data_IF_556023890929
#
_entry.id   IF_556023890929
#
_cell.length_a   1.000
_cell.length_b   1.000
_cell.length_c   1.000
_cell.angle_alpha   90.00
_cell.angle_beta   90.00
_cell.angle_gamma   90.00
#
_symmetry.space_group_name_H-M   'P 1'
#
loop_
_entity.id
_entity.type
_entity.pdbx_description
1 polymer ?
#
# COMPACT_ATOMS: atom_id res chain seq x y z
N UNK A 1 9.67 0.33 -10.25
CA UNK A 1 10.29 0.73 -11.43
C UNK A 1 11.17 1.37 -11.44
N UNK A 2 12.32 1.16 -12.13
CA UNK A 2 13.76 1.03 -12.36
C UNK A 2 14.17 2.37 -11.57
N UNK A 3 14.57 2.44 -10.48
CA UNK A 3 15.75 3.62 -9.95
C UNK A 3 16.74 3.27 -10.34
N UNK A 4 17.50 2.40 -10.70
CA UNK A 4 18.52 1.86 -10.96
C UNK A 4 19.13 2.55 -12.51
N UNK A 5 18.37 2.44 -13.18
CA UNK A 5 18.68 3.31 -14.52
C UNK A 5 18.47 4.68 -14.23
N UNK A 6 17.88 5.91 -13.31
CA UNK A 6 18.21 6.83 -13.37
C UNK A 6 19.35 6.64 -12.24
N UNK A 7 20.05 6.12 -11.38
CA UNK A 7 20.93 6.36 -10.63
C UNK A 7 22.22 6.36 -11.36
N UNK A 8 22.34 5.26 -12.98
CA UNK A 8 23.52 4.81 -13.73
C UNK A 8 23.30 6.05 -14.32
N UNK A 9 22.71 7.06 -15.21
CA UNK A 9 22.88 8.20 -15.69
C UNK A 9 23.02 9.08 -15.20
N UNK A 10 22.35 9.51 -14.03
CA UNK A 10 22.53 10.39 -13.30
C UNK A 10 23.84 10.31 -12.13
N UNK A 11 25.11 8.97 -12.71
CA UNK A 11 26.35 8.99 -12.32
C UNK A 11 27.57 9.48 -12.99
N UNK A 12 27.44 9.95 -14.46
CA UNK A 12 27.75 10.36 -15.14
C UNK A 12 28.53 11.83 -15.08
N UNK A 13 29.69 11.99 -14.76
CA UNK A 13 30.33 13.42 -14.38
C UNK A 13 29.89 14.54 -15.60
N UNK A 14 30.11 13.57 -16.67
CA UNK A 14 29.68 14.53 -18.13
C UNK A 14 28.71 14.78 -18.10
N UNK A 15 27.46 14.17 -17.72
CA UNK A 15 26.09 14.72 -18.26
C UNK A 15 25.42 15.46 -16.64
N UNK A 16 26.01 15.36 -15.64
CA UNK A 16 26.23 16.17 -14.67
C UNK A 16 26.79 17.63 -14.80
N UNK A 17 27.86 17.80 -15.37
CA UNK A 17 28.25 18.95 -16.44
C UNK A 17 27.58 19.57 -17.12
N UNK A 18 27.19 18.83 -17.99
CA UNK A 18 26.23 19.60 -19.32
C UNK A 18 24.58 19.97 -18.86
N UNK A 19 24.09 19.31 -17.72
CA UNK A 19 22.77 19.80 -17.49
C UNK A 19 23.36 21.06 -16.65
N UNK A 20 23.76 21.20 -15.91
CA UNK A 20 24.26 21.98 -15.09
C UNK A 20 24.38 23.33 -16.19
N UNK A 21 25.74 23.00 -16.50
CA UNK A 21 25.88 24.01 -17.53
C UNK A 21 24.64 24.86 -18.57
N UNK A 22 23.60 23.56 -19.10
CA UNK A 22 22.36 24.05 -19.60
C UNK A 22 21.42 24.75 -19.02
N UNK A 23 21.16 24.22 -17.29
CA UNK A 23 20.61 25.03 -16.50
C UNK A 23 20.86 26.26 -16.07
N UNK A 24 22.23 26.61 -15.93
CA UNK A 24 22.95 28.20 -15.80
C UNK A 24 23.08 28.92 -16.92
N UNK A 25 23.33 28.63 -18.29
CA UNK A 25 23.41 29.17 -19.65
C UNK A 25 22.53 29.28 -20.29
N UNK A 26 21.42 28.42 -20.28
CA UNK A 26 20.04 28.80 -21.32
C UNK A 26 19.25 30.26 -20.62
N UNK A 27 19.29 31.08 -21.60
CA UNK A 27 17.72 32.39 -21.35
C UNK A 27 16.69 31.24 -21.05
N UNK A 28 16.06 31.29 -19.95
CA UNK A 28 14.62 30.74 -19.26
C UNK A 28 13.60 31.52 -20.22
N UNK A 29 14.11 32.68 -20.65
CA UNK A 29 12.90 33.36 -21.46
C UNK A 29 12.37 33.43 -22.80
N UNK A 30 13.48 32.17 -23.33
CA UNK A 30 13.50 31.80 -24.64
C UNK A 30 12.84 30.23 -24.34
N UNK A 31 12.74 29.81 -23.22
CA UNK A 31 12.10 28.70 -23.28
C UNK A 31 10.38 28.42 -23.31
N UNK A 32 9.88 27.42 -23.74
CA UNK A 32 8.22 27.13 -23.63
C UNK A 32 8.20 26.85 -22.03
N UNK A 33 7.12 26.96 -21.49
CA UNK A 33 6.48 26.97 -19.64
C UNK A 33 7.15 25.08 -20.06
N UNK A 34 6.91 24.50 -20.46
CA UNK A 34 7.32 22.89 -20.63
C UNK A 34 8.67 22.32 -20.36
N UNK A 35 9.23 23.12 -21.44
CA UNK A 35 10.87 23.52 -22.05
C UNK A 35 11.46 23.88 -20.05
N UNK A 36 11.31 25.44 -19.84
CA UNK A 36 11.63 25.50 -18.82
C UNK A 36 11.30 24.84 -17.45
N UNK A 37 10.07 23.75 -17.27
CA UNK A 37 9.52 22.83 -15.96
C UNK A 37 10.76 21.78 -16.35
N UNK A 38 10.86 21.06 -17.24
CA UNK A 38 11.70 19.82 -17.58
C UNK A 38 13.39 20.34 -17.09
N UNK A 39 13.60 21.13 -17.88
CA UNK A 39 15.23 21.72 -17.51
C UNK A 39 15.20 21.73 -15.62
N UNK A 40 14.38 22.47 -15.06
CA UNK A 40 14.54 22.51 -13.72
C UNK A 40 14.18 21.21 -13.02
N UNK A 41 12.89 20.39 -13.26
CA UNK A 41 13.19 19.07 -12.83
C UNK A 41 13.89 18.08 -12.99
N UNK A 42 15.00 18.40 -13.88
CA UNK A 42 15.55 17.31 -14.48
C UNK A 42 16.87 18.18 -13.44
N UNK A 43 17.39 19.37 -13.22
CA UNK A 43 18.46 19.85 -13.11
C UNK A 43 18.40 19.39 -11.04
N UNK A 44 17.27 19.55 -10.53
CA UNK A 44 16.70 19.36 -9.39
C UNK A 44 17.02 18.03 -9.13
N UNK A 45 16.91 17.40 -9.95
CA UNK A 45 16.79 15.98 -9.37
C UNK A 45 18.10 15.62 -9.31
N UNK A 46 19.28 16.24 -10.15
CA UNK A 46 20.68 15.92 -9.89
C UNK A 46 21.04 16.96 -8.50
N UNK A 47 21.02 17.96 -7.85
CA UNK A 47 21.19 18.51 -7.18
C UNK A 47 20.79 17.01 -5.64
N UNK A 48 19.36 17.32 -5.88
CA UNK A 48 18.45 16.04 -4.65
C UNK A 48 19.71 15.38 -4.50
N UNK A 49 19.75 14.36 -5.76
CA UNK A 49 21.06 13.24 -5.90
C UNK A 49 22.36 13.51 -5.46
N UNK A 50 22.85 14.52 -5.22
CA UNK A 50 24.30 14.99 -4.23
C UNK A 50 25.32 15.55 -5.54
N UNK A 51 24.54 16.32 -6.64
CA UNK A 51 25.61 16.48 -7.71
C UNK A 51 26.13 17.73 -7.61
N UNK A 52 25.90 18.81 -6.29
CA UNK A 52 26.49 19.43 -6.11
C UNK A 52 27.59 19.31 -4.69
N UNK A 53 27.37 18.10 -4.22
CA UNK A 53 28.50 17.96 -3.19
C UNK A 53 30.17 17.76 -3.27
N UNK A 54 30.50 17.97 -2.49
CA UNK A 54 32.18 17.30 -2.48
C UNK A 54 32.33 16.11 -2.82
N UNK A 55 33.82 15.49 -3.82
CA UNK A 55 33.77 14.18 -3.68
C UNK A 55 33.90 13.51 -2.32
N UNK A 56 34.06 13.97 -1.25
CA UNK A 56 33.94 13.15 -0.13
C UNK A 56 32.15 12.97 0.28
N UNK A 57 31.80 14.30 0.35
CA UNK A 57 30.83 14.08 0.43
C UNK A 57 29.48 13.36 -0.34
N UNK A 58 30.15 13.40 -1.81
CA UNK A 58 29.55 11.77 -2.78
C UNK A 58 29.55 10.66 -2.29
N UNK A 59 31.22 10.37 -1.60
CA UNK A 59 31.43 8.98 -1.40
C UNK A 59 30.22 8.46 -0.15
N UNK A 60 30.39 9.89 0.41
CA UNK A 60 29.29 9.44 2.09
C UNK A 60 27.72 9.28 1.21
N UNK A 61 27.40 10.19 0.26
CA UNK A 61 25.97 10.19 0.09
C UNK A 61 25.82 8.73 -0.62
N UNK A 62 26.67 8.00 -1.17
CA UNK A 62 26.67 6.90 -1.77
C UNK A 62 26.30 5.69 -0.97
N UNK A 63 27.03 5.89 0.36
CA UNK A 63 27.41 5.09 1.28
C UNK A 63 25.82 4.86 2.43
N UNK A 64 24.89 6.54 2.17
CA UNK A 64 24.13 6.22 2.92
C UNK A 64 22.92 5.77 2.14
N UNK A 65 22.83 6.19 0.69
CA UNK A 65 21.84 5.62 0.20
C UNK A 65 21.75 3.90 -0.40
N UNK A 66 22.79 3.65 0.11
CA UNK A 66 23.24 2.18 -0.73
C UNK A 66 22.74 1.39 0.60
N UNK A 67 22.89 1.92 2.05
CA UNK A 67 22.45 1.32 3.28
C UNK A 67 21.00 1.67 3.39
N UNK A 68 20.53 2.72 3.02
CA UNK A 68 18.78 2.89 3.26
C UNK A 68 18.32 1.81 1.94
N UNK A 69 18.54 1.87 0.85
CA UNK A 69 18.26 0.86 -0.28
C UNK A 69 18.39 -0.57 0.54
N UNK A 70 19.14 -1.01 1.24
CA UNK A 70 19.20 -2.44 1.48
C UNK A 70 18.61 -2.44 2.84
N UNK A 71 18.40 -1.49 3.57
CA UNK A 71 17.49 -1.95 5.00
C UNK A 71 15.79 -1.24 4.43
N UNK A 72 15.49 -0.70 3.49
CA UNK A 72 14.39 -0.32 2.85
C UNK A 72 13.79 -2.00 2.35
N UNK A 73 14.75 -2.72 1.67
CA UNK A 73 14.32 -3.86 0.73
C UNK A 73 14.20 -5.27 2.03
N UNK A 74 15.10 -4.94 2.77
CA UNK A 74 15.31 -6.13 4.51
C UNK A 74 13.77 -5.63 5.08
N UNK A 75 13.23 -4.49 5.51
CA UNK A 75 11.78 -3.83 5.89
C UNK A 75 11.18 -5.08 5.22
N UNK A 76 10.81 -4.74 4.16
CA UNK A 76 9.92 -4.75 2.92
C UNK A 76 9.90 -6.78 3.02
N UNK A 77 11.01 -7.43 2.63
CA UNK A 77 10.93 -8.65 2.94
C UNK A 77 10.32 -9.63 4.29
N UNK A 78 11.00 -8.73 4.95
CA UNK A 78 10.68 -9.11 6.34
C UNK A 78 8.80 -9.31 6.82
N UNK A 79 8.61 -8.25 6.35
CA UNK A 79 7.10 -8.23 6.75
C UNK A 79 6.19 -8.80 5.32
N UNK A 80 6.68 -8.68 4.67
CA UNK A 80 6.26 -9.88 3.15
C UNK A 80 5.79 -11.41 3.35
N UNK A 81 7.47 -11.72 4.51
CA UNK A 81 7.89 -13.28 4.59
C UNK A 81 6.82 -13.84 6.00
N UNK A 82 6.59 -12.53 7.13
CA UNK A 82 5.93 -12.18 8.50
C UNK A 82 4.53 -12.81 7.88
N UNK A 83 3.76 -11.93 7.12
CA UNK A 83 2.45 -12.31 6.40
C UNK A 83 2.34 -13.36 5.99
N UNK A 84 3.49 -13.91 5.14
CA UNK A 84 2.85 -15.13 4.30
C UNK A 84 3.27 -16.56 5.50
N UNK A 85 4.27 -16.14 6.28
CA UNK A 85 4.41 -17.64 7.34
C UNK A 85 3.15 -17.38 8.70
N UNK A 86 2.25 -16.33 8.35
CA UNK A 86 1.32 -16.98 9.66
C UNK A 86 -0.11 -17.59 9.23
N UNK A 87 -0.58 -18.39 9.91
CA UNK A 87 -1.27 -19.79 9.56
C UNK A 87 -2.50 -19.84 11.21
N UNK A 88 -3.44 -19.32 10.93
CA UNK A 88 -4.16 -18.96 12.09
C UNK A 88 -5.14 -20.78 11.89
N UNK A 89 -4.95 -22.06 12.74
CA UNK A 89 -5.58 -23.47 12.19
C UNK A 89 -7.17 -23.36 13.24
N UNK A 90 -7.95 -23.67 12.37
CA UNK A 90 -9.21 -23.59 12.41
C UNK A 90 -9.27 -24.80 12.71
N UNK A 91 -9.76 -26.20 13.72
CA UNK A 91 -10.31 -27.39 13.81
C UNK A 91 -11.19 -27.61 13.77
N UNK A 92 -12.83 -26.72 14.67
CA UNK A 92 -14.01 -27.30 14.28
C UNK A 92 -14.96 -26.51 13.67
N UNK A 93 -15.99 -27.05 13.59
CA UNK A 93 -17.33 -25.96 13.35
C UNK A 93 -17.41 -24.94 14.11
N UNK A 94 -17.70 -24.86 15.13
CA UNK A 94 -17.74 -24.21 16.24
C UNK A 94 -16.95 -23.10 16.02
N UNK A 95 -15.28 -23.13 15.87
CA UNK A 95 -14.72 -21.98 15.86
C UNK A 95 -14.91 -20.93 14.47
N UNK A 96 -16.07 -21.51 13.02
CA UNK A 96 -16.33 -20.89 12.10
C UNK A 96 -17.38 -20.30 12.03
N UNK A 97 -18.19 -20.44 13.80
CA UNK A 97 -19.48 -19.32 13.91
C UNK A 97 -19.35 -17.90 13.49
N UNK A 98 -20.37 -17.53 12.74
CA UNK A 98 -20.43 -15.92 12.39
C UNK A 98 -20.02 -15.87 11.11
N UNK A 99 -19.22 -16.60 10.59
CA UNK A 99 -18.45 -16.56 8.92
C UNK A 99 -19.23 -16.36 8.05
N UNK A 100 -19.42 -16.19 7.22
CA UNK A 100 -20.22 -16.21 5.63
C UNK A 100 -19.62 -17.18 5.27
N UNK A 101 -20.54 -18.15 4.19
CA UNK A 101 -20.26 -19.51 3.85
C UNK A 101 -18.88 -18.98 2.96
N UNK A 102 -18.71 -17.88 1.86
CA UNK A 102 -17.90 -17.43 1.21
C UNK A 102 -16.11 -17.51 1.89
N UNK A 103 -16.25 -16.93 3.29
CA UNK A 103 -14.95 -17.47 4.32
C UNK A 103 -14.87 -17.90 4.45
N UNK A 104 -15.64 -19.29 5.10
CA UNK A 104 -15.43 -20.86 5.33
C UNK A 104 -14.85 -21.47 3.82
N UNK A 105 -15.16 -21.26 2.87
CA UNK A 105 -14.94 -22.08 1.53
C UNK A 105 -13.28 -21.43 0.98
N UNK A 106 -12.95 -19.71 1.62
CA UNK A 106 -11.95 -19.55 1.23
C UNK A 106 -10.70 -19.85 1.97
N UNK A 107 -11.10 -20.16 3.24
CA UNK A 107 -10.29 -20.93 4.17
C UNK A 107 -9.92 -22.30 4.19
N UNK A 108 -11.11 -23.23 3.85
CA UNK A 108 -10.89 -24.31 3.15
C UNK A 108 -9.99 -24.88 1.90
N UNK A 109 -10.23 -23.73 0.97
CA UNK A 109 -9.41 -23.83 0.23
C UNK A 109 -7.69 -23.28 0.87
N UNK A 110 -7.64 -22.29 1.20
CA UNK A 110 -6.69 -22.31 1.60
C UNK A 110 -5.80 -23.48 2.30
N UNK A 111 -6.49 -24.35 3.54
CA UNK A 111 -6.55 -25.19 3.79
C UNK A 111 -5.55 -26.33 3.51
N UNK A 112 -6.27 -26.75 2.20
CA UNK A 112 -6.39 -27.21 0.82
C UNK A 112 -4.74 -27.09 0.28
N UNK A 113 -4.52 -26.13 -0.01
CA UNK A 113 -3.41 -25.59 -0.83
C UNK A 113 -1.91 -26.16 0.24
N UNK A 114 -2.42 -25.87 1.66
CA UNK A 114 -1.43 -25.79 2.60
C UNK A 114 -1.03 -27.37 3.15
N UNK A 115 -1.64 -28.37 2.71
CA UNK A 115 -1.69 -29.74 2.83
C UNK A 115 -2.20 -29.86 4.50
N UNK A 116 -3.23 -29.00 4.76
CA UNK A 116 -4.36 -29.21 6.09
C UNK A 116 -5.39 -29.43 5.70
N UNK A 117 -5.52 -30.79 5.10
CA UNK A 117 -7.26 -31.22 4.61
C UNK A 117 -7.76 -31.56 6.46
N UNK A 118 -9.27 -30.89 6.17
CA UNK A 118 -10.05 -31.38 7.24
C UNK A 118 -9.87 -30.18 8.30
N UNK A 119 -9.41 -28.83 8.10
CA UNK A 119 -9.33 -27.82 9.08
C UNK A 119 -9.47 -26.59 7.76
N UNK A 120 -9.90 -25.60 8.82
CA UNK A 120 -9.72 -24.00 7.67
C UNK A 120 -8.35 -23.27 8.50
N UNK A 121 -8.13 -22.75 7.51
CA UNK A 121 -6.81 -21.71 7.80
C UNK A 121 -6.81 -20.17 7.49
N UNK A 122 -6.80 -19.45 8.33
CA UNK A 122 -7.01 -18.02 7.95
C UNK A 122 -5.95 -17.61 8.35
N UNK A 123 -5.64 -16.15 7.01
CA UNK A 123 -4.15 -15.64 6.90
C UNK A 123 -3.89 -14.15 7.56
N UNK A 124 -3.22 -13.39 7.25
CA UNK A 124 -3.06 -12.09 7.46
C UNK A 124 -3.01 -11.53 5.77
N UNK A 125 -3.42 -12.10 5.30
CA UNK A 125 -3.64 -11.77 4.01
C UNK A 125 -5.29 -10.63 3.96
N UNK A 126 -5.31 -9.60 3.69
CA UNK A 126 -6.98 -8.55 3.54
C UNK A 126 -8.05 -9.73 3.44
N UNK A 127 -7.96 -10.81 2.23
CA UNK A 127 -9.16 -11.36 1.97
C UNK A 127 -9.72 -12.12 3.42
N UNK A 128 -8.34 -12.62 4.09
CA UNK A 128 -8.61 -13.60 4.52
C UNK A 128 -8.87 -13.17 6.14
N UNK A 129 -8.60 -11.76 6.44
CA UNK A 129 -8.36 -11.27 7.60
C UNK A 129 -9.80 -10.40 7.47
N UNK A 130 -10.09 -9.64 6.71
CA UNK A 130 -11.10 -8.70 6.78
C UNK A 130 -12.80 -9.57 7.19
N UNK A 131 -12.94 -10.23 6.72
CA UNK A 131 -14.20 -11.54 6.54
C UNK A 131 -14.23 -12.04 8.13
N UNK A 132 -12.93 -12.32 8.68
CA UNK A 132 -12.94 -12.93 9.58
C UNK A 132 -13.12 -12.02 11.11
N UNK A 133 -12.40 -10.96 11.07
CA UNK A 133 -12.43 -9.39 12.19
C UNK A 133 -14.59 -8.84 11.97
N UNK A 134 -14.68 -8.80 11.08
CA UNK A 134 -16.23 -8.40 10.66
C UNK A 134 -17.01 -9.66 11.28
N UNK A 135 -17.09 -10.54 10.99
CA UNK A 135 -17.89 -11.67 11.25
C UNK A 135 -18.07 -12.92 11.81
N UNK A 136 -16.83 -13.29 12.78
CA UNK A 136 -16.50 -14.46 13.46
C UNK A 136 -16.79 -13.67 15.00
N UNK A 137 -18.13 -14.57 15.15
CA UNK A 137 -18.64 -14.22 16.82
C UNK A 137 -17.74 -14.95 17.90
N UNK A 138 -16.23 -15.57 17.63
CA UNK A 138 -14.98 -16.20 18.60
C UNK A 138 -14.03 -15.15 19.09
N UNK A 139 -14.50 -14.13 20.01
CA UNK A 139 -13.81 -12.97 20.65
C UNK A 139 -12.41 -13.24 20.09
N UNK A 140 -11.86 -14.19 21.18
CA UNK A 140 -10.47 -14.42 21.69
C UNK A 140 -9.99 -14.58 20.14
N UNK A 141 -10.88 -15.78 19.34
CA UNK A 141 -10.17 -15.88 18.14
C UNK A 141 -9.47 -14.65 17.27
N UNK A 142 -10.65 -13.74 17.23
CA UNK A 142 -10.63 -12.08 16.44
C UNK A 142 -9.46 -11.30 17.28
N UNK A 143 -9.35 -11.76 18.90
CA UNK A 143 -8.28 -11.09 19.52
C UNK A 143 -6.83 -11.41 18.85
N UNK A 144 -6.60 -12.92 18.65
CA UNK A 144 -5.66 -13.36 18.38
C UNK A 144 -4.97 -12.89 16.82
N UNK A 145 -6.33 -13.38 15.98
CA UNK A 145 -5.83 -12.84 14.98
C UNK A 145 -5.31 -11.30 14.86
N UNK A 146 -6.30 -10.30 15.59
CA UNK A 146 -5.86 -8.94 15.76
C UNK A 146 -4.59 -8.79 16.16
N UNK A 147 -4.00 -9.67 17.12
CA UNK A 147 -2.32 -9.27 17.56
C UNK A 147 -1.67 -9.28 16.83
N UNK A 148 -1.66 -10.87 16.44
CA UNK A 148 -0.87 -11.06 14.81
C UNK A 148 -0.85 -9.86 13.42
N UNK A 149 -1.69 -9.54 13.65
CA UNK A 149 -1.70 -8.97 12.16
C UNK A 149 -1.14 -7.58 12.81
N UNK A 150 -1.38 -6.61 13.38
CA UNK A 150 -0.81 -5.54 14.29
C UNK A 150 0.67 -5.32 15.24
N UNK A 151 1.03 -6.55 14.97
CA UNK A 151 2.43 -6.93 15.57
C UNK A 151 3.60 -7.40 15.03
N UNK A 152 3.05 -7.28 13.54
CA UNK A 152 3.90 -8.35 12.63
C UNK A 152 5.34 -7.09 12.69
N UNK A 153 6.14 -8.05 12.66
CA UNK A 153 8.26 -7.31 12.69
C UNK A 153 8.14 -6.82 14.00
N UNK A 154 7.48 -7.02 14.97
CA UNK A 154 8.19 -6.84 16.22
C UNK A 154 8.46 -7.63 17.04
N UNK A 155 7.91 -8.73 16.40
CA UNK A 155 8.71 -9.88 17.74
C UNK A 155 10.16 -10.44 17.63
N UNK A 156 10.82 -11.53 18.48
CA UNK A 156 12.16 -11.75 18.35
C UNK A 156 12.51 -13.12 17.78
N UNK A 157 12.28 -12.63 16.62
CA UNK A 157 12.10 -13.21 15.59
C UNK A 157 13.17 -12.96 14.40
N UNK A 158 13.90 -13.57 13.09
CA UNK A 158 15.18 -13.37 12.28
C UNK A 158 14.22 -11.80 11.44
N UNK A 159 12.76 -11.86 11.43
CA UNK A 159 11.70 -10.96 10.66
C UNK A 159 11.67 -9.50 11.75
N UNK A 160 12.22 -9.57 12.89
CA UNK A 160 12.06 -8.07 13.93
C UNK A 160 13.01 -7.31 12.69
N UNK A 161 11.95 -5.94 12.32
CA UNK A 161 11.64 -4.74 11.58
C UNK A 161 12.45 -3.49 12.51
N UNK A 162 12.10 -3.65 14.44
CA UNK A 162 12.24 -2.50 15.52
C UNK A 162 13.47 -1.97 15.37
N UNK A 163 15.03 -2.62 15.14
CA UNK A 163 16.06 -2.14 14.63
C UNK A 163 16.44 -1.26 13.48
N UNK A 164 15.56 -2.04 12.16
CA UNK A 164 15.81 -1.76 11.27
C UNK A 164 14.83 0.32 10.93
N UNK A 165 13.82 -0.30 11.86
CA UNK A 165 12.95 1.66 11.47
C UNK A 165 14.16 1.80 12.68
N UNK A 166 14.98 1.74 13.79
CA UNK A 166 15.78 3.19 14.13
C UNK A 166 16.93 3.90 12.95
N UNK A 167 17.04 2.30 12.24
CA UNK A 167 18.00 2.91 11.15
C UNK A 167 17.60 3.54 10.23
N UNK A 168 16.67 3.24 10.05
CA UNK A 168 16.37 3.98 8.74
C UNK A 168 15.97 5.68 8.89
N UNK A 169 15.90 5.83 10.37
CA UNK A 169 15.18 7.17 10.43
C UNK A 169 16.34 7.99 10.79
N UNK A 170 17.36 7.39 11.29
CA UNK A 170 18.91 7.95 11.63
C UNK A 170 19.33 8.18 9.95
N UNK A 171 20.23 7.25 9.29
CA UNK A 171 20.31 7.24 7.88
C UNK A 171 19.43 8.60 7.04
N UNK A 172 18.18 8.45 7.42
CA UNK A 172 17.55 9.57 6.08
C UNK A 172 17.46 11.18 7.08
N UNK A 173 18.36 11.14 8.28
CA UNK A 173 18.05 12.24 9.17
C UNK A 173 19.36 12.67 8.45
N UNK A 174 20.76 11.96 8.22
CA UNK A 174 21.87 12.02 7.75
C UNK A 174 21.89 12.36 6.66
N UNK A 175 21.50 11.54 5.70
CA UNK A 175 21.21 12.32 4.30
C UNK A 175 20.72 13.72 4.31
N UNK A 176 19.55 14.07 4.57
CA UNK A 176 18.87 15.27 4.77
C UNK A 176 20.15 16.38 5.13
N UNK A 177 20.49 16.56 6.15
CA UNK A 177 22.07 16.98 6.12
C UNK A 177 22.95 16.94 5.96
N UNK A 178 23.65 15.95 4.97
CA UNK A 178 24.30 16.43 4.24
C UNK A 178 23.75 16.81 3.03
N UNK A 179 22.25 17.14 2.69
CA UNK A 179 22.24 17.62 1.81
C UNK A 179 21.69 19.61 2.21
N UNK A 180 21.90 19.44 3.26
CA UNK A 180 21.56 20.94 3.66
C UNK A 180 20.44 21.10 3.92
N UNK A 181 19.59 20.07 4.00
CA UNK A 181 18.26 20.26 4.71
C UNK A 181 18.30 20.24 6.27
N UNK A 182 17.14 20.62 7.17
CA UNK A 182 17.05 20.65 8.65
C UNK A 182 17.03 18.85 9.05
N UNK A 183 15.66 18.44 8.40
CA UNK A 183 15.78 17.04 8.25
C UNK A 183 14.52 16.30 6.89
N UNK A 184 14.43 14.95 7.25
CA UNK A 184 14.48 14.56 6.11
C UNK A 184 12.57 15.01 5.19
N UNK A 185 11.51 15.71 6.29
CA UNK A 185 10.49 15.57 5.79
C UNK A 185 11.15 16.92 4.85
N UNK A 186 11.87 17.74 5.51
CA UNK A 186 11.92 18.82 4.55
C UNK A 186 12.59 18.61 3.48
N UNK A 187 13.49 17.85 3.63
CA UNK A 187 13.70 17.33 2.08
C UNK A 187 12.99 16.92 1.07
N UNK A 188 12.02 15.91 1.44
CA UNK A 188 10.73 15.37 0.70
C UNK A 188 9.78 16.33 0.23
N UNK A 189 9.41 17.11 1.08
CA UNK A 189 8.16 17.92 0.97
C UNK A 189 8.55 19.12 -0.15
N UNK A 190 9.82 19.58 -0.46
CA UNK A 190 10.51 20.54 -1.20
C UNK A 190 9.87 20.25 -2.74
N UNK A 191 9.68 18.68 -3.14
CA UNK A 191 8.93 18.49 -4.54
C UNK A 191 7.65 17.73 -3.75
N UNK A 192 6.91 18.19 -3.38
CA UNK A 192 5.70 17.64 -2.74
C UNK A 192 4.36 19.36 -2.69
N UNK A 193 3.46 18.83 -3.10
CA UNK A 193 2.41 20.02 -2.94
C UNK A 193 1.95 20.48 -1.65
N UNK A 194 2.66 20.48 -0.98
CA UNK A 194 2.65 20.57 0.98
C UNK A 194 3.77 21.42 0.81
N UNK A 195 4.61 21.51 0.26
CA UNK A 195 5.93 22.46 0.06
C UNK A 195 6.54 21.94 1.34
N UNK A 196 5.92 22.58 2.40
CA UNK A 196 6.43 23.36 3.96
C UNK A 196 5.48 22.23 4.98
N UNK A 197 6.21 21.46 6.32
CA UNK A 197 6.01 21.27 7.10
C UNK A 197 4.83 21.77 7.56
N UNK A 198 4.82 23.10 8.13
CA UNK A 198 3.58 23.71 8.28
C UNK A 198 2.26 23.47 7.44
N UNK A 199 2.19 23.69 6.14
CA UNK A 199 1.27 23.12 5.64
C UNK A 199 0.61 21.47 5.85
N UNK A 200 1.38 20.60 5.85
CA UNK A 200 1.00 19.50 6.22
C UNK A 200 0.16 19.26 7.83
N UNK A 201 0.88 19.78 8.46
CA UNK A 201 -0.22 20.30 9.95
C UNK A 201 -1.33 20.80 10.00
N UNK A 202 -1.02 22.32 9.17
CA UNK A 202 -2.25 23.01 9.41
C UNK A 202 -3.35 22.02 8.20
N UNK A 203 -3.35 21.45 7.46
CA UNK A 203 -4.40 20.49 7.11
C UNK A 203 -4.79 19.29 8.25
N UNK A 204 -3.12 18.55 9.09
CA UNK A 204 -3.83 17.07 9.92
C UNK A 204 -4.59 17.96 10.82
N UNK A 205 -4.09 19.25 11.24
CA UNK A 205 -4.83 19.89 12.68
C UNK A 205 -5.82 20.18 12.18
N UNK A 206 -6.49 20.70 10.91
CA UNK A 206 -7.87 21.42 10.58
C UNK A 206 -8.53 19.61 10.23
N UNK A 207 -8.21 18.44 9.66
CA UNK A 207 -8.56 17.87 9.82
C UNK A 207 -9.30 16.92 11.09
N UNK A 208 -8.35 17.04 12.13
CA UNK A 208 -8.24 16.73 13.45
C UNK A 208 -9.72 17.19 13.95
N UNK A 209 -9.56 18.83 14.08
CA UNK A 209 -10.87 19.26 14.61
C UNK A 209 -11.54 18.90 13.93
N UNK A 210 -12.43 18.82 12.64
CA UNK A 210 -13.49 18.49 12.36
C UNK A 210 -13.79 17.01 12.08
N UNK A 211 -13.05 16.02 12.34
CA UNK A 211 -13.64 14.50 12.28
C UNK A 211 -13.42 13.76 13.79
N UNK A 212 -12.67 14.45 14.85
CA UNK A 212 -12.61 14.25 15.75
C UNK A 212 -14.04 13.89 16.94
N UNK A 213 -14.80 14.63 16.86
CA UNK A 213 -16.47 14.93 17.37
C UNK A 213 -16.92 13.84 16.56
N UNK A 214 -17.17 13.43 15.69
CA UNK A 214 -17.94 12.25 14.34
C UNK A 214 -17.30 11.02 14.89
N UNK A 215 -16.35 10.60 14.78
CA UNK A 215 -15.28 9.60 15.47
C UNK A 215 -15.78 9.24 16.90
N UNK A 216 -15.65 10.32 17.86
CA UNK A 216 -16.01 9.82 18.96
C UNK A 216 -17.49 9.54 19.34
N UNK A 217 -18.27 10.00 18.27
CA UNK A 217 -19.76 10.31 18.47
C UNK A 217 -19.73 8.23 17.88
N UNK A 218 -19.72 7.95 16.49
CA UNK A 218 -19.47 6.64 16.05
C UNK A 218 -19.18 5.48 16.94
N UNK A 219 -17.79 5.65 17.96
CA UNK A 219 -17.24 5.32 18.82
C UNK A 219 -18.20 4.45 19.98
N UNK A 220 -19.14 6.00 20.22
CA UNK A 220 -20.23 5.35 21.38
C UNK A 220 -21.14 4.80 21.10
N UNK A 221 -21.40 4.95 19.68
CA UNK A 221 -22.86 4.58 19.49
C UNK A 221 -22.50 2.67 18.96
N UNK A 222 -21.16 2.55 18.69
CA UNK A 222 -20.79 1.00 18.36
C UNK A 222 -20.72 0.19 19.68
N UNK A 223 -19.89 1.04 20.87
CA UNK A 223 -20.13 0.95 22.33
C UNK A 223 -20.98 0.48 22.93
N UNK A 224 -21.99 1.66 22.93
CA UNK A 224 -23.74 1.73 23.07
C UNK A 224 -24.17 -0.08 22.30
N UNK A 225 -23.82 -0.33 21.91
CA UNK A 225 -24.71 -1.59 20.53
C UNK A 225 -23.54 -2.82 21.40
N UNK A 226 -22.79 -2.82 21.63
CA UNK A 226 -21.42 -4.15 21.75
C UNK A 226 -22.68 -4.31 23.08
N UNK A 227 -22.58 -3.26 24.27
CA UNK A 227 -23.24 -3.66 25.86
C UNK A 227 -24.72 -4.03 25.82
N UNK A 228 -25.53 -3.16 25.09
CA UNK A 228 -27.06 -4.01 25.07
C UNK A 228 -26.39 -5.54 24.34
N UNK A 229 -25.54 -5.79 23.73
CA UNK A 229 -25.34 -6.96 23.12
C UNK A 229 -24.78 -8.48 24.70
N UNK A 230 -24.10 -7.88 24.83
CA UNK A 230 -22.90 -8.78 25.66
C UNK A 230 -22.94 -8.47 27.29
N UNK A 231 -23.87 -7.34 27.53
CA UNK A 231 -23.72 -6.72 28.71
C UNK A 231 -22.93 -5.28 29.27
N UNK A 232 -23.46 -4.55 30.10
CA UNK A 232 -23.46 -3.31 30.53
C UNK A 232 -21.93 -3.22 30.79
N UNK A 233 -21.15 -3.84 31.37
CA UNK A 233 -19.81 -4.32 31.90
C UNK A 233 -18.92 -4.99 30.77
N UNK A 234 -19.54 -5.02 29.27
CA UNK A 234 -18.45 -5.07 28.61
C UNK A 234 -17.67 -3.71 27.93
N UNK A 235 -16.30 -4.31 28.02
CA UNK A 235 -15.47 -3.26 27.23
C UNK A 235 -14.49 -3.66 25.93
N UNK A 236 -15.36 -2.15 24.83
CA UNK A 236 -14.95 -2.47 23.63
C UNK A 236 -13.38 -2.28 23.09
N UNK A 237 -12.97 -3.34 22.76
CA UNK A 237 -11.50 -3.58 22.77
C UNK A 237 -11.13 -3.77 21.27
N UNK A 238 -10.09 -3.34 20.61
CA UNK A 238 -9.50 -2.73 18.99
C UNK A 238 -10.27 -3.75 18.09
N UNK A 239 -10.36 -5.73 18.76
CA UNK A 239 -10.36 -6.43 17.81
C UNK A 239 -11.83 -6.66 17.79
N UNK A 240 -12.78 -5.73 18.87
CA UNK A 240 -13.88 -6.08 18.65
C UNK A 240 -14.86 -5.15 17.58
N UNK A 241 -14.00 -3.64 17.58
CA UNK A 241 -14.70 -2.60 16.46
C UNK A 241 -14.86 -3.34 15.17
N UNK A 242 -14.22 -3.86 14.30
CA UNK A 242 -15.16 -4.37 13.05
C UNK A 242 -16.25 -5.14 13.38
N UNK A 243 -16.27 -5.83 14.18
CA UNK A 243 -17.37 -6.43 14.25
C UNK A 243 -18.75 -6.51 14.64
N UNK A 244 -18.65 -5.44 15.98
CA UNK A 244 -19.70 -4.23 16.30
C UNK A 244 -20.20 -3.61 15.06
N UNK A 245 -19.27 -2.77 14.48
CA UNK A 245 -20.00 -1.44 13.47
C UNK A 245 -20.37 -2.39 12.29
N UNK A 246 -20.14 -4.16 11.68
CA UNK A 246 -20.41 -4.47 10.82
C UNK A 246 -22.15 -4.84 11.78
N UNK A 247 -22.26 -4.96 12.52
CA UNK A 247 -23.83 -5.44 13.39
C UNK A 247 -24.27 -4.33 13.33
N UNK A 248 -23.82 -2.69 13.76
CA UNK A 248 -24.65 -1.93 13.91
C UNK A 248 -24.58 -1.43 12.42
N UNK A 249 -24.06 -1.34 11.14
CA UNK A 249 -24.34 -1.05 9.98
C UNK A 249 -25.31 -2.10 10.01
N UNK A 250 -25.38 -3.16 10.19
CA UNK A 250 -26.78 -4.29 9.42
C UNK A 250 -27.98 -3.52 9.92
N UNK A 251 -28.06 -3.34 11.50
CA UNK A 251 -28.83 -3.24 12.30
C UNK A 251 -29.52 -1.47 11.68
N UNK A 252 -28.62 -0.50 11.31
CA UNK A 252 -29.20 0.44 10.67
C UNK A 252 -29.76 1.12 9.26
N UNK A 253 -29.20 0.30 8.56
CA UNK A 253 -29.48 -0.12 6.93
C UNK A 253 -29.82 -1.19 6.16
N UNK A 254 -30.14 -2.12 7.32
CA UNK A 254 -30.65 -3.37 6.74
C UNK A 254 -29.79 -3.62 5.45
N UNK A 255 -27.77 -3.41 5.59
CA UNK A 255 -27.38 -3.51 4.19
C UNK A 255 -26.60 -5.21 4.58
N UNK A 256 -26.50 -5.93 4.11
CA UNK A 256 -25.76 -7.00 3.78
C UNK A 256 -24.70 -7.38 2.40
N UNK A 257 -23.54 -7.09 3.13
CA UNK A 257 -22.39 -6.93 1.86
C UNK A 257 -22.52 -8.66 1.17
N UNK A 258 -22.62 -9.60 1.86
CA UNK A 258 -22.83 -10.75 1.18
C UNK A 258 -24.04 -10.53 0.05
N UNK A 259 -25.13 -10.28 0.08
CA UNK A 259 -26.00 -10.25 -0.48
C UNK A 259 -25.47 -9.64 -1.94
N UNK A 260 -24.55 -8.27 -2.05
CA UNK A 260 -24.52 -7.75 -3.33
C UNK A 260 -23.50 -8.47 -4.04
N UNK A 261 -22.30 -9.32 -3.38
CA UNK A 261 -21.19 -10.32 -4.00
C UNK A 261 -21.73 -10.70 -5.12
N UNK A 262 -22.60 -11.34 -5.57
CA UNK A 262 -23.19 -11.90 -6.74
C UNK A 262 -22.96 -10.90 -7.91
N UNK A 263 -23.76 -9.41 -7.71
CA UNK A 263 -23.78 -8.33 -8.51
C UNK A 263 -21.80 -7.52 -8.93
N UNK A 264 -21.06 -8.15 -8.08
CA UNK A 264 -20.02 -7.91 -8.52
C UNK A 264 -18.34 -8.53 -8.80
N UNK A 265 -19.10 -9.72 -9.53
CA UNK A 265 -18.33 -10.54 -10.41
C UNK A 265 -16.97 -10.33 -10.83
N UNK A 266 -15.98 -10.09 -10.51
CA UNK A 266 -14.62 -9.67 -11.24
C UNK A 266 -15.14 -9.68 -12.55
N UNK A 267 -15.14 -10.71 -13.24
CA UNK A 267 -15.69 -10.83 -14.79
C UNK A 267 -16.65 -9.31 -15.42
N UNK A 268 -17.58 -8.96 -14.65
CA UNK A 268 -18.54 -7.97 -14.88
C UNK A 268 -18.13 -6.80 -13.96
N UNK A 269 -17.16 -6.92 -13.37
CA UNK A 269 -16.63 -5.76 -12.80
C UNK A 269 -15.63 -5.04 -13.88
N UNK A 270 -14.57 -5.63 -13.93
CA UNK A 270 -13.57 -5.67 -15.53
C UNK A 270 -14.30 -4.81 -16.40
N UNK A 271 -15.23 -5.77 -17.12
CA UNK A 271 -15.75 -5.16 -18.36
C UNK A 271 -16.42 -3.80 -17.73
N UNK A 272 -17.37 -3.49 -16.77
CA UNK A 272 -17.64 -2.18 -16.32
C UNK A 272 -16.69 -1.56 -16.21
N UNK A 273 -15.25 -1.51 -16.23
CA UNK A 273 -14.64 -0.61 -16.02
C UNK A 273 -13.81 -0.25 -17.11
N UNK A 274 -13.85 -1.04 -18.21
CA UNK A 274 -13.50 -1.10 -19.39
C UNK A 274 -14.44 -0.72 -20.27
N UNK A 275 -15.32 -0.84 -20.27
CA UNK A 275 -16.43 -0.23 -20.79
C UNK A 275 -16.93 1.50 -20.34
N UNK A 276 -16.45 1.96 -19.32
CA UNK A 276 -16.24 3.25 -18.78
C UNK A 276 -15.58 3.96 -19.32
N UNK A 277 -14.01 3.00 -19.36
CA UNK A 277 -12.79 3.41 -20.08
C UNK A 277 -13.38 4.12 -21.41
N UNK A 278 -13.68 3.38 -22.10
CA UNK A 278 -14.02 3.30 -23.57
C UNK A 278 -14.91 4.73 -23.86
N UNK A 279 -16.33 4.93 -23.22
CA UNK A 279 -16.97 5.60 -23.07
C UNK A 279 -16.33 7.11 -23.08
N UNK A 280 -15.18 6.83 -21.78
CA UNK A 280 -14.81 8.23 -21.12
C UNK A 280 -13.22 8.82 -22.60
N UNK A 281 -12.82 7.99 -22.92
CA UNK A 281 -11.45 8.50 -23.25
C UNK A 281 -11.64 7.64 -25.08
N UNK A 282 -12.80 6.74 -25.01
CA UNK A 282 -12.74 5.98 -26.51
C UNK A 282 -11.54 4.93 -26.88
N UNK A 283 -10.81 4.40 -26.20
CA UNK A 283 -10.26 3.03 -25.73
C UNK A 283 -10.34 1.76 -25.96
N UNK A 284 -9.74 1.00 -26.42
CA UNK A 284 -10.64 0.07 -26.54
C UNK A 284 -9.43 -1.24 -26.10
N UNK A 285 -10.31 -2.27 -25.41
CA UNK A 285 -9.31 -3.08 -24.59
C UNK A 285 -9.65 -4.60 -25.52
N UNK A 286 -8.15 -5.17 -25.89
CA UNK A 286 -8.34 -6.76 -26.42
C UNK A 286 -7.22 -7.78 -26.18
N UNK A 287 -8.47 -8.70 -25.09
CA UNK A 287 -7.00 -9.83 -24.62
C UNK A 287 -6.15 -10.27 -25.42
N UNK A 288 -4.84 -10.46 -25.26
CA UNK A 288 -4.09 -11.08 -26.07
C UNK A 288 -3.47 -12.49 -25.08
N UNK A 289 -3.75 -13.23 -25.41
CA UNK A 289 -2.89 -14.68 -24.85
C UNK A 289 -1.66 -14.84 -25.16
N UNK A 290 -1.01 -14.69 -26.25
CA UNK A 290 0.02 -14.78 -26.88
C UNK A 290 1.45 -13.74 -26.29
N UNK A 291 0.98 -12.91 -25.42
CA UNK A 291 1.89 -11.78 -24.83
C UNK A 291 2.47 -12.50 -23.35
N UNK A 292 3.44 -12.89 -22.96
CA UNK A 292 4.11 -13.52 -21.93
C UNK A 292 3.63 -12.98 -20.83
N UNK A 293 3.14 -13.84 -19.96
CA UNK A 293 2.82 -13.48 -18.70
C UNK A 293 3.21 -14.13 -17.34
N UNK A 294 3.87 -13.53 -16.33
CA UNK A 294 4.52 -13.72 -15.22
C UNK A 294 3.79 -14.42 -14.07
N UNK A 295 2.38 -14.90 -14.28
CA UNK A 295 1.84 -16.29 -13.43
C UNK A 295 1.13 -16.26 -14.47
N UNK A 296 0.20 -17.46 -14.36
CA UNK A 296 -1.17 -18.30 -14.99
C UNK A 296 -2.20 -16.77 -14.69
N UNK A 297 -2.28 -17.13 -13.40
CA UNK A 297 -3.82 -15.45 -12.88
C UNK A 297 -3.69 -14.43 -13.82
N UNK A 298 -2.65 -13.82 -14.60
CA UNK A 298 -2.28 -12.66 -14.86
C UNK A 298 -3.09 -12.30 -16.19
N UNK A 299 -3.42 -11.63 -16.64
CA UNK A 299 -4.33 -11.31 -17.39
C UNK A 299 -3.57 -10.01 -18.33
N UNK A 300 -3.30 -10.15 -20.05
CA UNK A 300 -2.70 -9.26 -20.57
C UNK A 300 -3.72 -8.60 -21.64
N UNK A 301 -3.73 -7.82 -22.30
CA UNK A 301 -4.90 -6.37 -22.64
C UNK A 301 -4.00 -6.01 -23.87
N UNK A 302 -4.19 -5.90 -25.17
CA UNK A 302 -3.64 -4.49 -25.97
C UNK A 302 -4.63 -3.68 -25.60
N UNK A 303 -4.26 -2.36 -26.03
CA UNK A 303 -4.95 -1.31 -25.91
C UNK A 303 -4.60 -0.70 -26.78
N UNK A 304 -5.96 0.11 -27.58
CA UNK A 304 -5.88 0.70 -28.97
C UNK A 304 -6.70 1.72 -28.47
N UNK A 305 -6.05 2.85 -29.26
CA UNK A 305 -7.01 4.31 -28.98
C UNK A 305 -7.77 4.39 -30.29
N UNK A 306 -8.97 5.55 -30.03
CA UNK A 306 -10.36 5.54 -31.21
C UNK A 306 -9.89 5.39 -32.10
N UNK A 307 -8.99 5.48 -33.27
CA UNK A 307 -8.66 5.40 -34.62
C UNK A 307 -8.41 4.05 -34.61
N UNK A 308 -8.10 3.45 -33.67
CA UNK A 308 -7.94 1.58 -33.78
C UNK A 308 -6.39 1.83 -33.67
N UNK A 309 -5.14 2.71 -33.35
CA UNK A 309 -3.62 2.36 -33.62
C UNK A 309 -3.62 2.01 -32.16
N UNK A 310 -2.40 1.01 -32.27
CA UNK A 310 -1.94 0.45 -30.85
C UNK A 310 -1.72 1.65 -29.50
N UNK A 311 -1.82 1.30 -28.66
CA UNK A 311 -1.78 2.53 -27.66
C UNK A 311 -0.63 2.11 -26.54
N UNK A 312 -0.72 0.65 -26.00
CA UNK A 312 0.05 0.30 -24.86
C UNK A 312 -0.52 -1.29 -24.21
N UNK A 313 0.30 -1.90 -23.73
CA UNK A 313 -0.47 -3.25 -23.15
C UNK A 313 -0.63 -3.07 -21.79
N UNK A 314 -2.25 -3.50 -21.03
CA UNK A 314 -2.21 -3.75 -19.67
C UNK A 314 -1.77 -5.43 -19.48
N UNK A 315 -1.41 -5.33 -17.81
CA UNK A 315 -1.07 -6.46 -17.70
C UNK A 315 -2.62 -5.95 -16.51
N UNK A 316 -3.21 -7.22 -15.93
CA UNK A 316 -4.66 -7.37 -14.90
C UNK A 316 -3.91 -8.36 -14.00
N UNK A 317 -3.77 -7.88 -12.78
CA UNK A 317 -3.38 -9.15 -11.53
C UNK A 317 -4.17 -9.17 -10.01
N UNK A 318 -4.91 -9.95 -10.29
CA UNK A 318 -6.04 -9.27 -9.11
C UNK A 318 -6.07 -9.98 -8.45
N UNK A 319 -5.45 -11.14 -8.01
CA UNK A 319 -5.30 -12.36 -6.64
C UNK A 319 -4.18 -12.54 -5.82
N UNK A 320 -4.37 -12.27 -4.90
CA UNK A 320 -3.20 -12.38 -3.74
C UNK A 320 -2.42 -13.73 -4.19
N UNK A 321 -1.21 -13.54 -3.97
CA UNK A 321 -0.17 -15.22 -3.94
C UNK A 321 1.12 -14.09 -3.12
N UNK A 322 1.70 -15.06 -2.64
CA UNK A 322 3.25 -15.40 -1.30
C UNK A 322 4.17 -14.10 -2.11
N UNK A 323 4.20 -13.85 -3.41
CA UNK A 323 5.16 -13.05 -4.04
C UNK A 323 4.42 -11.46 -3.94
N UNK A 324 3.20 -11.40 -3.69
CA UNK A 324 2.61 -9.82 -3.59
C UNK A 324 2.05 -9.35 -2.46
N UNK A 325 2.45 -7.87 -2.34
CA UNK A 325 2.35 -7.30 -1.16
C UNK A 325 0.91 -6.87 -1.16
N UNK A 326 0.54 -6.69 0.11
CA UNK A 326 -1.50 -5.72 0.17
C UNK A 326 -1.42 -5.04 -0.83
N UNK A 327 -2.38 -4.33 -1.28
CA UNK A 327 -2.75 -2.89 -1.82
C UNK A 327 -2.84 -3.38 -3.75
N UNK A 328 -3.22 -2.06 -3.89
CA UNK A 328 -3.31 -1.95 -5.32
C UNK A 328 -2.09 -1.09 -5.86
N UNK A 329 -1.92 -1.21 -6.85
CA UNK A 329 -0.44 -0.90 -7.87
C UNK A 329 -0.61 -0.55 -9.05
#
# INVERSE_FOLDING_TARGET
VDDRRNVVMLCSEDNRNRIKAAYELTDKNKLTPEQSKLLEDIYTGFVRNGANLSEEDKATFRKLSMELSSLTLKFSQNHLKETNGYELVLHTEDELAGLPESAIEAAAHTAHEKGKEGCWVITLQDPSYVPFMKYSDKREVRKTLYMAYNTQCCHDNEFNNLKIVEQLVNLRMELAQLLGFKNYAEYVLKKRMAEHSENVYKLLNDLLEAYTPTARQEVEEIRALARELEGEDFELMPWDFSYYAEKLKNRKFSLDEEALRPYFELSRVKAGVFGLATRLYGITFKENKEIPVYHPDVQAYEVFDRDGSFLAVLYTDFHPREGKRSGAW
#
